data_IF_928109802367
#
_entry.id   IF_928109802367
#
_cell.length_a   1.000
_cell.length_b   1.000
_cell.length_c   1.000
_cell.angle_alpha   90.00
_cell.angle_beta   90.00
_cell.angle_gamma   90.00
#
_symmetry.space_group_name_H-M   'P 1'
#
loop_
_entity.id
_entity.type
_entity.pdbx_description
1 polymer ?
#
# COMPACT_ATOMS: atom_id res chain seq x y z
N UNK A 1 -29.93 4.48 8.52
CA UNK A 1 -28.77 3.44 8.36
C UNK A 1 -27.72 4.59 7.75
N UNK A 2 -26.96 4.95 8.56
CA UNK A 2 -26.01 6.06 7.71
C UNK A 2 -24.90 4.03 7.74
N UNK A 3 -24.47 4.23 6.35
CA UNK A 3 -23.41 3.05 6.25
C UNK A 3 -22.19 3.76 7.10
N UNK A 4 -21.65 3.16 8.01
CA UNK A 4 -20.57 3.54 8.45
C UNK A 4 -19.72 3.54 7.58
N UNK A 5 -19.12 4.53 7.01
CA UNK A 5 -17.71 4.72 6.23
C UNK A 5 -16.90 3.93 6.75
N UNK A 6 -16.17 2.70 6.16
CA UNK A 6 -15.37 2.34 6.43
C UNK A 6 -14.33 3.13 6.18
N UNK A 7 -13.64 3.48 7.14
CA UNK A 7 -12.17 4.63 7.33
C UNK A 7 -11.67 4.07 6.93
N UNK A 8 -10.69 4.48 5.38
CA UNK A 8 -9.66 4.04 4.93
C UNK A 8 -8.46 4.91 5.65
N UNK A 9 -7.56 3.81 6.34
CA UNK A 9 -6.27 4.51 6.89
C UNK A 9 -5.15 4.58 5.75
N UNK A 10 -4.39 5.48 5.85
CA UNK A 10 -3.40 5.75 5.17
C UNK A 10 -2.27 5.29 5.99
N UNK A 11 -0.98 4.38 5.24
CA UNK A 11 0.10 4.10 5.76
C UNK A 11 0.89 4.64 4.68
N UNK A 12 2.14 5.40 5.54
CA UNK A 12 3.25 5.73 4.92
C UNK A 12 4.62 4.88 5.32
N UNK A 13 4.70 4.48 4.55
CA UNK A 13 6.27 3.56 4.38
C UNK A 13 7.21 4.12 3.60
N UNK A 14 8.34 5.09 3.60
CA UNK A 14 9.39 5.55 3.18
C UNK A 14 10.21 4.38 3.11
N UNK A 15 10.81 4.67 1.56
CA UNK A 15 11.79 3.60 1.01
C UNK A 15 11.66 1.98 0.44
N UNK A 16 10.04 2.12 0.35
CA UNK A 16 9.20 0.50 -0.35
C UNK A 16 10.40 -0.37 -1.11
N UNK A 17 10.51 -1.23 -0.51
CA UNK A 17 11.30 -2.53 -1.25
C UNK A 17 10.90 -3.87 -1.31
N UNK A 18 9.21 -3.75 -1.31
CA UNK A 18 8.36 -4.80 -0.97
C UNK A 18 7.63 -5.12 0.48
N UNK A 19 6.97 -5.73 0.65
CA UNK A 19 6.40 -5.81 2.10
C UNK A 19 7.01 -6.37 3.15
N UNK A 20 7.62 -7.35 2.55
CA UNK A 20 8.91 -7.52 3.65
C UNK A 20 9.56 -7.02 4.57
N UNK A 21 10.33 -5.76 3.54
CA UNK A 21 11.33 -4.37 4.26
C UNK A 21 10.34 -3.75 4.96
N UNK A 22 9.35 -3.80 5.41
CA UNK A 22 8.68 -3.02 6.22
C UNK A 22 7.75 -4.13 7.54
N UNK A 23 8.44 -5.26 7.31
CA UNK A 23 7.60 -6.06 8.32
C UNK A 23 6.30 -6.53 8.12
N UNK A 24 5.42 -6.82 6.62
CA UNK A 24 4.05 -7.01 5.85
C UNK A 24 3.92 -8.21 5.41
N UNK A 25 3.60 -9.29 5.74
CA UNK A 25 3.31 -10.03 4.79
C UNK A 25 1.79 -10.31 4.73
N UNK A 26 1.74 -10.06 3.06
CA UNK A 26 0.59 -9.62 2.17
C UNK A 26 -0.28 -11.48 1.47
N UNK A 27 -1.14 -11.66 1.82
CA UNK A 27 -1.78 -12.69 0.98
C UNK A 27 -2.84 -12.03 0.07
N UNK A 28 -3.06 -12.25 -0.77
CA UNK A 28 -4.26 -12.06 -2.06
C UNK A 28 -4.94 -13.36 -1.70
N UNK A 29 -6.57 -13.04 -1.77
CA UNK A 29 -7.98 -14.08 -1.77
C UNK A 29 -8.40 -13.39 -3.17
N UNK A 30 -9.60 -14.31 -3.31
CA UNK A 30 -10.62 -14.14 -4.19
C UNK A 30 -11.47 -12.69 -4.05
N UNK A 31 -11.52 -12.51 -2.84
CA UNK A 31 -12.20 -11.17 -2.70
C UNK A 31 -11.12 -9.49 -2.23
N UNK A 32 -9.64 -10.11 -2.20
CA UNK A 32 -9.05 -8.37 -2.47
C UNK A 32 -7.49 -9.45 -1.61
N UNK A 33 -7.18 -8.19 -1.66
CA UNK A 33 -5.37 -8.18 -1.30
C UNK A 33 -5.13 -7.81 0.02
N UNK A 34 -5.08 -8.74 1.23
CA UNK A 34 -5.07 -8.59 2.54
C UNK A 34 -3.61 -8.42 3.34
N UNK A 35 -3.73 -7.82 4.33
CA UNK A 35 -2.28 -8.14 5.40
C UNK A 35 -2.67 -9.17 6.34
N UNK A 36 -1.77 -10.45 5.94
CA UNK A 36 -1.11 -11.61 6.81
C UNK A 36 -1.11 -11.32 8.02
N UNK A 37 0.49 -10.63 8.39
CA UNK A 37 1.15 -10.40 9.53
C UNK A 37 1.09 -9.00 9.53
N UNK A 38 1.91 -8.53 10.70
CA UNK A 38 2.79 -7.82 10.96
C UNK A 38 3.61 -8.09 12.14
N UNK A 39 5.08 -7.88 11.29
CA UNK A 39 6.01 -8.51 12.09
C UNK A 39 6.11 -7.68 13.42
N UNK A 40 6.20 -8.11 14.69
CA UNK A 40 6.30 -6.74 16.16
C UNK A 40 7.69 -6.31 16.08
N UNK A 41 7.42 -4.96 16.33
CA UNK A 41 8.35 -4.56 16.03
C UNK A 41 9.47 -3.37 15.03
N UNK A 42 8.84 -4.06 13.78
CA UNK A 42 8.78 -4.01 12.42
C UNK A 42 8.19 -2.30 12.22
N UNK A 43 8.88 -1.63 10.76
CA UNK A 43 8.25 -0.18 10.84
C UNK A 43 6.95 0.30 10.98
N UNK A 44 6.13 -1.09 10.16
CA UNK A 44 4.86 -0.87 10.07
C UNK A 44 4.12 -1.44 11.35
N UNK A 45 4.49 -2.18 12.20
CA UNK A 45 3.96 -2.27 13.65
C UNK A 45 3.95 -0.71 14.18
N UNK A 46 5.52 0.05 14.12
CA UNK A 46 5.69 1.22 14.86
C UNK A 46 4.78 1.74 14.88
N UNK A 47 3.72 2.33 13.53
CA UNK A 47 2.84 2.80 13.19
C UNK A 47 2.12 3.35 13.86
N UNK A 48 1.31 1.48 14.42
CA UNK A 48 -0.24 1.21 15.20
C UNK A 48 -1.09 1.36 14.03
N UNK A 49 -1.29 1.95 12.95
CA UNK A 49 -2.16 1.57 11.98
C UNK A 49 -2.80 0.66 10.97
N UNK A 50 -1.51 0.01 10.62
CA UNK A 50 -2.40 -1.44 10.23
C UNK A 50 -1.99 -2.58 11.71
N UNK A 51 -2.78 -3.71 10.98
CA UNK A 51 -3.05 -4.48 11.62
C UNK A 51 -3.20 -5.65 10.91
N UNK A 52 -3.19 -6.81 11.45
CA UNK A 52 -3.41 -8.18 10.49
C UNK A 52 -5.12 -8.22 10.45
N UNK A 53 -5.30 -8.88 9.14
CA UNK A 53 -7.04 -9.04 8.45
C UNK A 53 -7.20 -7.31 7.78
N UNK A 54 -6.20 -6.31 7.73
CA UNK A 54 -6.93 -5.09 6.99
C UNK A 54 -6.32 -5.46 5.61
N UNK A 55 -7.53 -4.85 5.10
CA UNK A 55 -7.94 -4.76 2.83
C UNK A 55 -6.94 -3.71 2.60
N UNK A 56 -5.85 -4.34 1.71
CA UNK A 56 -5.56 -3.18 0.76
C UNK A 56 -5.96 -2.67 -0.19
N UNK A 57 -6.95 -1.63 0.03
CA UNK A 57 -7.88 -0.94 -1.12
C UNK A 57 -7.24 -0.09 -2.20
N UNK A 58 -6.07 0.66 -1.75
CA UNK A 58 -5.36 1.28 -2.63
C UNK A 58 -4.24 1.35 -2.24
N UNK A 59 -3.11 1.91 -3.55
CA UNK A 59 -1.55 2.44 -2.83
C UNK A 59 -1.40 3.85 -3.12
N UNK A 60 -0.67 4.89 -2.90
CA UNK A 60 -0.18 5.89 -3.29
C UNK A 60 1.46 5.50 -3.94
N UNK A 61 1.60 5.82 -5.43
CA UNK A 61 2.92 6.29 -5.66
C UNK A 61 3.40 7.77 -5.45
N UNK A 62 4.30 8.09 -4.58
CA UNK A 62 5.08 9.18 -4.53
C UNK A 62 6.17 9.34 -5.34
N UNK A 63 6.28 10.18 -6.37
CA UNK A 63 7.37 10.47 -7.28
C UNK A 63 8.59 10.88 -6.70
N UNK A 64 8.96 11.76 -5.39
CA UNK A 64 9.83 12.25 -5.04
C UNK A 64 10.81 11.19 -4.37
N UNK A 65 12.27 11.43 -5.09
CA UNK A 65 13.27 11.14 -5.39
C UNK A 65 13.44 10.19 -6.49
N UNK A 66 12.06 9.52 -7.39
CA UNK A 66 12.54 8.79 -8.67
C UNK A 66 13.65 9.37 -9.45
N UNK A 67 14.22 8.81 -10.55
CA UNK A 67 14.34 8.95 -11.24
C UNK A 67 13.57 9.27 -12.66
N UNK A 68 13.64 10.41 -13.18
CA UNK A 68 12.78 10.28 -14.34
C UNK A 68 12.32 9.35 -15.39
N UNK A 69 13.43 8.05 -15.96
CA UNK A 69 13.42 7.18 -16.52
C UNK A 69 12.42 5.55 -15.59
N UNK A 70 12.35 5.55 -14.42
CA UNK A 70 11.48 5.42 -13.52
C UNK A 70 10.69 5.28 -13.23
N UNK A 71 9.89 6.84 -13.27
CA UNK A 71 8.65 6.61 -13.16
C UNK A 71 8.04 6.31 -14.38
N UNK A 72 8.38 6.84 -15.55
CA UNK A 72 7.77 6.26 -17.07
C UNK A 72 7.99 4.18 -17.39
N UNK A 73 8.52 3.77 -16.61
CA UNK A 73 8.55 2.39 -16.34
C UNK A 73 7.27 2.13 -15.76
N UNK A 74 7.43 2.68 -14.51
CA UNK A 74 6.16 2.62 -13.55
C UNK A 74 4.80 2.44 -14.21
N UNK A 75 4.68 3.44 -14.52
CA UNK A 75 3.28 4.04 -14.92
C UNK A 75 3.05 2.57 -16.54
N UNK A 76 4.41 3.04 -17.25
CA UNK A 76 3.40 1.77 -18.16
C UNK A 76 3.38 -0.05 -17.98
N UNK A 77 3.54 -0.06 -16.39
CA UNK A 77 3.81 -1.36 -15.55
C UNK A 77 1.79 -1.45 -15.50
N UNK A 78 1.74 -0.03 -14.94
CA UNK A 78 -0.45 0.26 -15.22
C UNK A 78 -0.84 0.01 -15.77
N UNK A 79 -0.57 -0.02 -16.61
CA UNK A 79 -1.58 -0.12 -18.66
C UNK A 79 -2.65 -0.90 -18.02
N UNK A 80 -3.19 -1.40 -17.42
CA UNK A 80 -4.55 -2.31 -16.97
C UNK A 80 -5.34 -1.63 -15.47
N UNK A 81 -4.83 -0.86 -14.91
CA UNK A 81 -5.55 -0.43 -13.97
C UNK A 81 -5.98 0.89 -14.46
N UNK A 82 -7.32 1.37 -13.89
CA UNK A 82 -7.81 2.89 -13.44
C UNK A 82 -6.29 3.85 -12.49
N UNK A 83 -5.93 4.78 -13.42
CA UNK A 83 -4.92 5.98 -12.47
C UNK A 83 -5.43 7.07 -12.36
N UNK A 84 -5.51 7.59 -11.44
CA UNK A 84 -5.96 8.67 -10.75
C UNK A 84 -4.95 9.61 -10.39
N UNK A 85 -4.23 10.94 -11.29
CA UNK A 85 -3.67 11.30 -11.51
C UNK A 85 -4.18 13.01 -11.34
N UNK A 86 -3.16 13.52 -10.26
CA UNK A 86 -3.47 14.45 -9.73
C UNK A 86 -2.17 15.94 -10.09
N UNK A 87 -2.54 16.81 -11.05
CA UNK A 87 -1.69 17.38 -11.39
C UNK A 87 -1.36 18.83 -10.93
#
# INVERSE_FOLDING_TARGET
MEKEEETTRELLLPNWQGSGSHGLTIAQRDDGVFVQEVTQNSPAARTGVVKEGDQIVGATIYFDNLQSGEVTQLLNTMGHHTVGLKL
#
